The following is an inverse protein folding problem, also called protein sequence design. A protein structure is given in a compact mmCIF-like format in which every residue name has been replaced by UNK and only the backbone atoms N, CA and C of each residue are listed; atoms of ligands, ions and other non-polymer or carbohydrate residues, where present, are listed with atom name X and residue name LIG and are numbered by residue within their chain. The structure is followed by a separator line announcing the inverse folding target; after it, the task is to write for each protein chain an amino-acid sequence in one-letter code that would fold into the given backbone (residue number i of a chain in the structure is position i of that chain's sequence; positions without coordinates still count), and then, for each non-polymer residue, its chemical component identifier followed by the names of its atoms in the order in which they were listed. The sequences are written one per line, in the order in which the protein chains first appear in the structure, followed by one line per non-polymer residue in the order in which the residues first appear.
data_IF_496878859733
#
_entry.id   IF_496878859733
#
_cell.length_a   1.000
_cell.length_b   1.000
_cell.length_c   1.000
_cell.angle_alpha   90.00
_cell.angle_beta   90.00
_cell.angle_gamma   90.00
#
_symmetry.space_group_name_H-M   'P 1'
#
loop_
_entity.id
_entity.type
_entity.pdbx_description
1 polymer ?
#
# COMPACT_ATOMS: atom_id res chain seq x y z
N UNK A 1 19.26 3.55 28.14
CA UNK A 1 18.55 2.88 27.50
C UNK A 1 17.78 3.36 26.05
N UNK A 2 18.70 3.65 24.76
CA UNK A 2 18.04 4.37 23.75
C UNK A 2 17.50 3.33 22.75
N UNK A 3 16.24 4.13 22.75
CA UNK A 3 15.70 2.80 21.84
C UNK A 3 15.52 2.43 20.26
N UNK A 4 16.55 2.38 19.99
CA UNK A 4 17.07 2.04 18.50
C UNK A 4 16.30 1.53 17.49
N UNK A 5 15.08 1.34 17.40
CA UNK A 5 13.99 0.60 17.01
C UNK A 5 13.32 1.49 16.49
N UNK A 6 12.98 2.51 16.78
CA UNK A 6 11.50 3.77 16.53
C UNK A 6 12.02 4.52 15.09
N UNK A 7 11.73 4.32 13.95
CA UNK A 7 11.66 4.96 12.45
C UNK A 7 10.69 6.12 12.56
N UNK A 8 11.80 7.22 12.81
CA UNK A 8 10.79 8.60 12.75
C UNK A 8 10.79 8.97 11.96
N UNK A 9 9.21 9.12 11.38
CA UNK A 9 8.68 9.42 10.13
C UNK A 9 8.53 11.11 10.11
N UNK A 10 8.33 11.49 10.69
CA UNK A 10 8.34 12.91 11.47
C UNK A 10 8.00 13.94 12.06
N UNK A 11 7.95 14.84 12.96
CA UNK A 11 7.73 15.41 13.67
C UNK A 11 6.49 16.85 14.20
N UNK A 12 6.24 16.70 15.49
CA UNK A 12 5.34 17.49 15.54
C UNK A 12 5.47 18.48 15.77
N UNK A 13 4.66 19.63 15.12
CA UNK A 13 5.20 21.51 14.94
C UNK A 13 4.25 22.32 15.61
N UNK A 14 4.67 22.83 16.42
CA UNK A 14 3.25 24.02 17.15
C UNK A 14 3.07 25.00 16.33
N UNK A 15 1.63 25.38 16.35
CA UNK A 15 1.24 26.07 15.10
C UNK A 15 0.67 27.14 15.76
N UNK A 16 0.35 29.23 15.18
CA UNK A 16 0.24 29.71 15.77
C UNK A 16 -0.93 29.78 16.36
N UNK A 17 -1.85 29.08 16.54
CA UNK A 17 -3.27 28.94 17.08
C UNK A 17 -3.06 27.87 18.27
N UNK A 18 -2.13 27.25 18.58
CA UNK A 18 -1.61 26.80 19.93
C UNK A 18 -1.97 25.23 19.66
N UNK A 19 -2.20 24.38 19.11
CA UNK A 19 -2.55 23.11 18.56
C UNK A 19 -0.93 22.48 17.78
N UNK A 20 -0.38 21.36 17.95
CA UNK A 20 0.56 20.88 17.19
C UNK A 20 0.06 20.02 16.10
N UNK A 21 0.83 20.17 14.57
CA UNK A 21 0.64 19.56 13.68
C UNK A 21 1.48 18.17 13.51
N UNK A 22 1.47 17.06 12.90
CA UNK A 22 2.31 15.89 12.93
C UNK A 22 2.60 16.72 11.17
N UNK A 23 4.08 16.86 10.97
CA UNK A 23 4.79 17.25 10.11
C UNK A 23 5.46 15.81 9.65
N UNK A 24 5.40 15.87 8.24
CA UNK A 24 6.61 13.86 7.88
C UNK A 24 7.78 15.46 7.35
N UNK A 25 8.76 14.13 8.14
CA UNK A 25 10.03 14.37 6.94
C UNK A 25 10.15 14.49 5.71
N UNK A 26 10.93 15.10 4.64
CA UNK A 26 11.22 15.22 3.41
C UNK A 26 11.30 13.38 3.30
N UNK A 27 10.77 13.06 2.09
CA UNK A 27 11.40 12.05 1.54
C UNK A 27 11.90 12.48 -0.26
N UNK A 28 12.82 11.55 -0.48
CA UNK A 28 13.35 10.86 0.51
C UNK A 28 14.23 11.02 1.42
N UNK A 29 14.86 10.14 2.42
CA UNK A 29 15.59 10.33 3.64
C UNK A 29 16.99 10.74 3.03
N UNK A 30 17.36 11.75 3.68
CA UNK A 30 19.24 11.98 3.50
C UNK A 30 20.00 10.91 3.15
N UNK A 31 20.07 10.35 3.87
CA UNK A 31 20.80 9.15 4.22
C UNK A 31 20.83 7.63 2.90
N UNK A 32 19.18 7.61 2.10
CA UNK A 32 18.56 7.03 1.51
C UNK A 32 17.66 5.63 2.26
N UNK A 33 17.71 4.82 1.87
CA UNK A 33 16.51 4.06 1.92
C UNK A 33 17.94 2.69 2.08
N UNK A 34 17.94 2.20 3.52
CA UNK A 34 18.74 0.94 3.01
C UNK A 34 17.57 -0.63 2.67
N UNK A 35 17.90 -1.21 1.66
CA UNK A 35 17.06 -2.11 0.98
C UNK A 35 18.24 -3.38 1.74
N UNK A 36 17.85 -4.50 2.34
CA UNK A 36 18.38 -5.57 3.05
C UNK A 36 18.80 -6.24 2.46
N UNK A 37 19.27 -7.38 2.40
CA UNK A 37 19.30 -8.40 1.45
C UNK A 37 18.19 -9.58 1.35
N UNK A 38 17.17 -9.02 2.96
CA UNK A 38 16.22 -9.99 2.97
C UNK A 38 15.00 -9.37 2.01
N UNK A 39 14.84 -7.83 2.25
CA UNK A 39 14.19 -6.89 1.42
C UNK A 39 14.08 -7.02 -0.40
N UNK A 40 15.53 -7.21 -0.46
CA UNK A 40 15.77 -7.17 -1.79
C UNK A 40 15.13 -9.01 -2.43
N UNK A 41 15.19 -10.27 -1.46
CA UNK A 41 14.96 -11.14 -1.94
C UNK A 41 12.99 -11.21 -2.20
N UNK A 42 12.65 -10.69 -1.14
CA UNK A 42 11.20 -10.58 -1.47
C UNK A 42 10.65 -9.12 -2.57
N UNK A 43 11.38 -8.16 -2.71
CA UNK A 43 11.15 -8.00 -4.10
C UNK A 43 11.32 -8.52 -5.23
N UNK A 44 12.31 -9.41 -5.33
CA UNK A 44 12.61 -9.89 -6.67
C UNK A 44 10.98 -10.94 -6.73
N UNK A 45 10.94 -11.46 -5.36
CA UNK A 45 9.75 -12.92 -5.62
C UNK A 45 8.44 -11.98 -5.66
N UNK A 46 8.07 -10.79 -5.11
CA UNK A 46 7.10 -10.03 -6.03
C UNK A 46 6.94 -9.44 -7.48
N UNK A 47 8.17 -9.33 -8.19
CA UNK A 47 8.33 -9.23 -9.67
C UNK A 47 8.41 -10.14 -10.07
N UNK A 48 9.04 -11.60 -9.98
CA UNK A 48 8.75 -12.72 -10.48
C UNK A 48 6.81 -12.94 -10.30
N UNK A 49 6.27 -12.80 -9.31
CA UNK A 49 5.08 -13.25 -9.06
C UNK A 49 4.21 -12.23 -10.37
N UNK A 50 4.04 -11.25 -10.48
CA UNK A 50 3.67 -10.25 -11.20
C UNK A 50 3.78 -10.61 -12.30
N UNK A 51 5.13 -10.75 -13.00
CA UNK A 51 5.78 -11.26 -14.14
C UNK A 51 5.10 -12.09 -14.95
N UNK A 52 4.28 -13.67 -13.80
CA UNK A 52 3.61 -14.56 -14.10
C UNK A 52 2.59 -14.25 -14.14
N UNK A 53 1.57 -13.30 -13.29
CA UNK A 53 0.70 -12.76 -13.68
C UNK A 53 0.13 -12.02 -14.71
N UNK A 54 1.09 -11.22 -15.40
CA UNK A 54 1.30 -10.56 -16.68
C UNK A 54 1.07 -11.80 -17.75
N UNK A 55 2.32 -12.63 -17.62
CA UNK A 55 2.42 -13.47 -18.67
C UNK A 55 0.81 -14.74 -18.80
N UNK A 56 0.06 -15.18 -17.34
CA UNK A 56 -0.76 -15.67 -17.24
C UNK A 56 -2.33 -14.64 -18.12
N UNK A 57 -2.35 -13.76 -17.77
CA UNK A 57 -3.42 -12.75 -17.88
C UNK A 57 -3.22 -12.71 -19.76
N UNK A 58 -2.70 -12.92 -20.70
CA UNK A 58 -2.42 -12.81 -21.85
C UNK A 58 -3.37 -14.06 -22.27
N UNK A 59 -3.99 -15.49 -22.02
CA UNK A 59 -4.51 -16.55 -22.37
C UNK A 59 -6.21 -16.19 -21.64
N UNK A 60 -6.29 -14.77 -20.99
CA UNK A 60 -7.36 -14.83 -20.65
C UNK A 60 -9.10 -14.40 -21.63
N UNK A 61 -9.92 -15.07 -21.49
CA UNK A 61 -10.79 -14.71 -22.91
C UNK A 61 -11.03 -12.82 -23.06
N UNK A 62 -11.53 -12.60 -21.80
CA UNK A 62 -11.57 -11.01 -21.53
C UNK A 62 -11.23 -10.88 -20.12
N UNK A 63 -9.90 -9.53 -20.51
CA UNK A 63 -9.22 -9.23 -19.58
C UNK A 63 -10.04 -8.13 -18.55
N UNK A 64 -10.76 -7.47 -19.30
CA UNK A 64 -11.08 -5.99 -18.90
C UNK A 64 -12.41 -7.36 -17.96
N UNK A 65 -13.55 -7.92 -17.85
CA UNK A 65 -14.15 -8.46 -17.37
C UNK A 65 -13.27 -9.16 -15.70
N UNK A 66 -11.90 -9.61 -16.39
CA UNK A 66 -11.49 -10.19 -14.85
C UNK A 66 -10.91 -8.88 -13.87
N UNK A 67 -10.33 -7.97 -14.59
CA UNK A 67 -10.01 -6.97 -13.70
C UNK A 67 -11.62 -6.36 -13.25
N UNK A 68 -12.23 -6.13 -13.90
CA UNK A 68 -13.21 -5.41 -13.16
C UNK A 68 -13.97 -5.98 -11.89
N UNK A 69 -14.07 -7.50 -11.85
CA UNK A 69 -13.81 -8.13 -10.39
C UNK A 69 -13.03 -8.33 -9.36
N UNK A 70 -11.95 -7.90 -10.11
CA UNK A 70 -10.78 -7.25 -8.92
C UNK A 70 -10.88 -6.23 -8.42
N UNK A 71 -11.45 -5.02 -9.13
CA UNK A 71 -11.35 -3.92 -8.62
C UNK A 71 -12.08 -4.31 -7.72
N UNK A 72 -13.25 -4.30 -8.53
CA UNK A 72 -14.99 -4.39 -6.67
C UNK A 72 -14.65 -4.66 -5.51
N UNK A 73 -13.59 -6.31 -5.80
CA UNK A 73 -13.13 -6.98 -4.97
C UNK A 73 -12.29 -5.84 -3.43
N UNK A 74 -10.91 -5.59 -4.43
CA UNK A 74 -10.56 -4.61 -3.68
C UNK A 74 -11.20 -3.14 -3.07
N UNK A 75 -12.11 -2.60 -3.55
CA UNK A 75 -12.61 -1.28 -3.43
C UNK A 75 -13.39 -2.07 -2.46
N UNK A 76 -14.17 -3.04 -2.20
CA UNK A 76 -15.00 -3.98 -0.92
C UNK A 76 -14.03 -4.09 0.50
N UNK A 77 -12.78 -4.16 0.20
CA UNK A 77 -11.53 -4.79 1.55
C UNK A 77 -11.26 -3.19 1.93
N UNK A 78 -11.26 -2.24 0.84
CA UNK A 78 -10.23 -1.30 1.07
C UNK A 78 -11.58 -0.23 2.31
N UNK A 79 -12.85 -0.58 1.32
CA UNK A 79 -14.02 0.21 2.83
C UNK A 79 -14.28 -0.69 3.95
N UNK A 80 -14.00 -1.65 4.19
CA UNK A 80 -14.19 -2.67 5.47
C UNK A 80 -12.94 -2.50 6.35
N UNK A 81 -11.90 -1.92 5.27
CA UNK A 81 -10.09 -1.15 6.83
C UNK A 81 -10.64 -0.01 6.98
N UNK A 82 -11.58 1.03 6.58
CA UNK A 82 -11.87 2.09 6.84
C UNK A 82 -13.65 2.06 7.83
N UNK A 83 -13.88 0.60 8.39
CA UNK A 83 -14.97 0.02 9.32
C UNK A 83 -16.02 0.69 8.48
N UNK A 84 -16.57 0.19 7.12
CA UNK A 84 -17.78 0.24 6.66
C UNK A 84 -18.20 -1.59 6.15
N UNK A 85 -19.49 -1.90 6.48
CA UNK A 85 -20.01 -2.77 6.00
C UNK A 85 -20.04 -3.27 4.77
N UNK A 86 -19.20 -2.96 4.04
CA UNK A 86 -19.19 -2.84 2.55
C UNK A 86 -18.50 -4.35 1.97
N UNK A 87 -19.56 -5.28 1.40
CA UNK A 87 -19.39 -6.81 1.25
C UNK A 87 -19.16 -6.63 -0.70
N UNK A 88 -18.33 -7.32 -0.96
CA UNK A 88 -18.09 -8.03 -2.33
C UNK A 88 -19.72 -7.89 -3.44
N UNK A 89 -20.60 -8.43 -2.89
CA UNK A 89 -22.14 -8.19 -3.33
C UNK A 89 -22.34 -6.67 -3.36
N UNK A 90 -22.02 -5.92 -2.75
CA UNK A 90 -22.27 -4.54 -2.70
C UNK A 90 -21.45 -3.21 -3.61
N UNK A 91 -19.95 -3.68 -3.62
CA UNK A 91 -18.89 -3.58 -5.01
C UNK A 91 -19.51 -3.52 -6.31
N UNK A 92 -20.22 -4.99 -6.38
CA UNK A 92 -20.41 -5.17 -7.83
C UNK A 92 -21.88 -4.79 -8.28
N UNK A 93 -23.09 -4.29 -6.96
CA UNK A 93 -24.00 -3.97 -7.42
C UNK A 93 -23.87 -2.41 -7.63
N UNK A 94 -22.86 -1.70 -7.17
CA UNK A 94 -22.51 -0.31 -7.43
C UNK A 94 -22.00 -0.15 -8.59
#
# INVERSE_FOLDING_TARGET
MNNINKTQIGRYVAQKTGYKSFMPFDFPPKGGISISPHLHKKHEEAIRLVGKLDGITRLLPDKDFFLLMFIKKDAAYSSQIEGTKATLQDAVAA
#
